data_IF_280715825064
#
_entry.id   IF_280715825064
#
_cell.length_a   1.000
_cell.length_b   1.000
_cell.length_c   1.000
_cell.angle_alpha   90.00
_cell.angle_beta   90.00
_cell.angle_gamma   90.00
#
_symmetry.space_group_name_H-M   'P 1'
#
loop_
_entity.id
_entity.type
_entity.pdbx_description
1 polymer ?
#
# COMPACT_ATOMS: atom_id res chain seq x y z
N UNK A 1 -1.54 4.13 -14.38
CA UNK A 1 0.02 4.07 -14.18
C UNK A 1 0.78 4.58 -13.52
N UNK A 2 0.91 5.87 -13.37
CA UNK A 2 1.18 6.87 -12.17
C UNK A 2 1.71 6.17 -10.71
N UNK A 3 0.81 5.92 -10.10
CA UNK A 3 0.25 5.39 -8.89
C UNK A 3 2.10 3.66 -8.92
N UNK A 4 1.30 3.06 -9.78
CA UNK A 4 2.43 1.91 -10.02
C UNK A 4 3.61 2.18 -9.83
N UNK A 5 4.16 3.56 -10.91
CA UNK A 5 5.20 3.58 -11.37
C UNK A 5 6.08 3.75 -9.27
N UNK A 6 5.32 4.87 -8.79
CA UNK A 6 6.09 5.12 -7.14
C UNK A 6 5.47 3.41 -7.04
N UNK A 7 4.97 2.53 -6.79
CA UNK A 7 4.88 1.51 -6.22
C UNK A 7 6.76 0.96 -6.32
N UNK A 8 6.55 0.10 -7.50
CA UNK A 8 8.00 -0.22 -8.27
C UNK A 8 9.34 0.95 -7.45
N UNK A 9 9.21 2.18 -7.61
CA UNK A 9 10.29 3.01 -7.09
C UNK A 9 10.14 2.60 -5.55
N UNK A 10 9.18 2.67 -4.79
CA UNK A 10 9.45 2.67 -3.22
C UNK A 10 9.77 1.07 -3.22
N UNK A 11 9.78 0.52 -3.83
CA UNK A 11 10.19 -1.19 -3.49
C UNK A 11 11.41 -0.94 -4.08
N UNK A 12 11.75 -0.49 -5.10
CA UNK A 12 13.47 -0.51 -5.24
C UNK A 12 14.11 0.56 -4.39
N UNK A 13 13.91 1.97 -3.74
CA UNK A 13 14.32 2.53 -2.47
C UNK A 13 14.37 0.99 -1.69
N UNK A 14 13.10 0.67 -0.91
CA UNK A 14 13.21 0.10 0.53
C UNK A 14 14.12 -1.59 0.46
N UNK A 15 14.43 -1.82 -1.00
CA UNK A 15 15.40 -2.69 -0.90
C UNK A 15 16.74 -2.03 -1.09
N UNK A 16 16.96 -0.87 -1.25
CA UNK A 16 18.74 -0.51 -0.91
C UNK A 16 18.62 0.24 0.61
N UNK A 17 17.65 -0.09 1.52
CA UNK A 17 17.49 0.20 2.62
C UNK A 17 17.24 2.16 2.94
N UNK A 18 17.36 2.43 1.46
CA UNK A 18 16.55 4.49 1.34
C UNK A 18 15.14 4.05 2.00
N UNK A 19 14.65 3.98 3.36
CA UNK A 19 13.23 3.72 3.84
C UNK A 19 12.58 5.43 3.72
N UNK A 20 13.46 6.30 4.03
CA UNK A 20 12.68 7.61 3.89
C UNK A 20 12.30 7.54 2.32
N UNK A 21 13.13 7.63 1.31
CA UNK A 21 12.62 7.73 -0.18
C UNK A 21 11.54 6.55 -0.66
N UNK A 22 11.87 5.27 0.15
CA UNK A 22 10.68 4.18 0.07
C UNK A 22 9.55 4.96 0.66
N UNK A 23 9.44 5.28 1.52
CA UNK A 23 8.37 5.58 2.25
C UNK A 23 7.09 6.90 1.85
N UNK A 24 8.46 8.01 0.94
CA UNK A 24 7.73 9.24 0.03
C UNK A 24 7.11 8.58 -0.86
N UNK A 25 7.58 7.25 -1.83
CA UNK A 25 6.68 6.82 -2.72
C UNK A 25 5.76 6.17 -2.56
N UNK A 26 5.62 5.09 -1.37
CA UNK A 26 4.45 4.71 -0.96
C UNK A 26 3.43 5.71 -0.61
N UNK A 27 3.51 6.97 0.23
CA UNK A 27 2.48 7.93 0.29
C UNK A 27 2.13 8.10 -0.97
N UNK A 28 2.79 8.66 -1.98
CA UNK A 28 2.15 9.05 -3.11
C UNK A 28 1.50 8.09 -4.14
N UNK A 29 2.19 6.92 -4.05
CA UNK A 29 0.67 5.66 -4.78
C UNK A 29 -0.60 5.76 -4.08
N UNK A 30 -0.33 5.80 -2.53
CA UNK A 30 -1.76 5.72 -1.71
C UNK A 30 -2.63 7.32 -2.18
N UNK A 31 -1.77 8.29 -1.99
CA UNK A 31 -2.89 9.64 -2.25
C UNK A 31 -3.59 9.16 -4.05
N UNK A 32 -2.74 8.85 -4.82
CA UNK A 32 -3.16 8.80 -6.09
C UNK A 32 -4.30 7.65 -6.21
N UNK A 33 -4.14 6.60 -5.29
CA UNK A 33 -5.19 5.60 -5.23
C UNK A 33 -6.62 5.95 -4.90
N UNK A 34 -6.76 7.10 -3.51
CA UNK A 34 -7.21 7.19 -2.60
C UNK A 34 -8.28 8.26 -3.72
N UNK A 35 -7.98 8.60 -4.89
CA UNK A 35 -8.53 9.16 -5.91
C UNK A 35 -9.63 8.47 -6.98
N UNK A 36 -9.66 7.01 -6.60
CA UNK A 36 -9.54 6.41 -8.18
C UNK A 36 -10.76 5.26 -7.42
N UNK A 37 -11.92 5.25 -7.59
CA UNK A 37 -12.72 3.55 -7.33
C UNK A 37 -11.09 2.55 -7.59
N UNK A 38 -11.64 1.80 -6.34
CA UNK A 38 -10.73 0.87 -6.67
C UNK A 38 -11.02 -1.11 -6.35
N UNK A 39 -12.72 -1.03 -6.06
CA UNK A 39 -13.18 -2.16 -5.16
C UNK A 39 -13.49 -3.06 -6.37
N UNK A 40 -13.76 -2.34 -7.56
CA UNK A 40 -14.30 -3.09 -8.91
C UNK A 40 -13.00 -3.42 -9.47
N UNK A 41 -12.04 -3.74 -9.42
CA UNK A 41 -10.52 -3.82 -10.26
C UNK A 41 -9.15 -4.23 -9.22
N UNK A 42 -9.20 -5.93 -9.78
CA UNK A 42 -8.29 -6.44 -8.44
C UNK A 42 -7.13 -5.97 -8.71
N UNK A 43 -6.50 -5.07 -9.75
CA UNK A 43 -5.00 -4.97 -9.84
C UNK A 43 -5.03 -3.47 -8.80
N UNK A 44 -6.20 -2.60 -8.83
CA UNK A 44 -6.20 -1.60 -7.72
C UNK A 44 -6.30 -1.53 -6.67
N UNK A 45 -6.73 -2.82 -5.92
CA UNK A 45 -6.89 -3.03 -4.79
C UNK A 45 -5.53 -3.78 -4.37
N UNK A 46 -5.22 -4.82 -5.12
CA UNK A 46 -3.95 -5.27 -5.00
C UNK A 46 -3.16 -4.37 -4.48
N UNK A 47 -2.62 -3.39 -5.72
CA UNK A 47 -1.71 -2.34 -5.31
C UNK A 47 -1.95 -1.40 -4.27
N UNK A 48 -3.28 -0.98 -3.90
CA UNK A 48 -3.31 -0.38 -2.31
C UNK A 48 -3.25 -0.71 -1.39
N UNK A 49 -3.51 -2.39 -1.33
CA UNK A 49 -3.09 -3.23 -0.54
C UNK A 49 -1.57 -3.43 -0.10
N UNK A 50 -0.78 -3.32 -1.13
CA UNK A 50 0.54 -3.49 -0.70
C UNK A 50 1.27 -2.51 -0.87
N UNK A 51 1.03 -1.46 -1.31
CA UNK A 51 1.17 0.13 -0.54
C UNK A 51 1.53 0.14 0.65
N UNK A 52 -0.19 0.13 1.13
CA UNK A 52 -0.16 0.14 2.63
C UNK A 52 0.78 -0.68 3.50
N UNK A 53 0.94 -1.86 2.47
CA UNK A 53 1.74 -2.87 3.62
C UNK A 53 3.43 -2.58 3.66
N UNK A 54 4.15 -2.16 2.48
CA UNK A 54 5.28 -1.66 2.10
C UNK A 54 5.31 -0.43 2.85
N UNK A 55 4.44 0.61 2.75
CA UNK A 55 4.25 1.78 3.97
C UNK A 55 5.10 1.44 5.13
N UNK A 56 4.40 0.72 5.08
CA UNK A 56 4.87 -0.06 7.33
C UNK A 56 5.69 -0.69 7.33
N UNK A 57 5.92 -1.56 5.93
CA UNK A 57 7.31 -1.91 6.56
C UNK A 57 8.74 -0.80 6.45
N UNK A 58 8.50 0.02 5.53
CA UNK A 58 9.02 1.67 5.46
C UNK A 58 9.21 2.10 6.95
N UNK A 59 8.27 2.32 7.66
CA UNK A 59 7.87 2.91 8.76
C UNK A 59 8.62 2.25 9.99
N UNK A 60 8.31 0.73 9.47
CA UNK A 60 8.75 -0.19 11.27
C UNK A 60 11.01 0.15 10.89
N UNK A 61 11.20 -0.10 9.58
CA UNK A 61 12.77 0.30 9.53
C UNK A 61 13.07 1.84 9.74
N UNK A 62 11.59 2.42 10.30
CA UNK A 62 12.20 3.95 10.60
C UNK A 62 11.85 3.93 12.03
N UNK A 63 11.67 2.93 12.72
CA UNK A 63 11.49 2.81 14.43
C UNK A 63 9.92 3.83 14.11
N UNK A 64 8.93 3.94 13.18
CA UNK A 64 7.64 4.57 13.31
C UNK A 64 7.03 3.49 14.05
N UNK A 65 6.60 3.16 14.64
CA UNK A 65 5.90 2.19 14.92
C UNK A 65 4.36 2.23 15.09
N UNK A 66 3.71 3.46 15.73
CA UNK A 66 2.39 3.63 15.86
C UNK A 66 2.08 4.02 14.42
N UNK A 67 2.42 4.65 13.15
CA UNK A 67 2.29 4.78 11.88
C UNK A 67 2.60 3.59 11.44
N UNK A 68 3.32 2.57 11.54
CA UNK A 68 3.11 1.35 10.65
C UNK A 68 1.89 0.19 10.86
N UNK A 69 2.11 0.00 12.05
CA UNK A 69 0.84 -0.78 12.35
C UNK A 69 -0.57 0.04 12.25
N UNK A 70 -0.56 1.22 11.97
CA UNK A 70 -1.94 2.46 11.53
C UNK A 70 -2.19 1.60 9.71
N UNK A 71 -0.60 1.84 9.51
CA UNK A 71 -0.80 1.13 8.08
C UNK A 71 -1.26 0.06 7.56
N UNK A 72 -0.63 -0.89 8.68
CA UNK A 72 -1.25 -2.58 8.37
C UNK A 72 -2.66 -2.70 8.39
N UNK A 73 -3.54 -1.75 9.42
CA UNK A 73 -4.99 -2.00 9.56
C UNK A 73 -5.60 -1.39 8.62
N UNK A 74 -5.22 -0.55 7.72
CA UNK A 74 -5.46 0.24 6.31
C UNK A 74 -5.27 -0.84 5.63
N UNK A 75 -4.58 -1.83 5.70
CA UNK A 75 -3.86 -2.63 4.43
C UNK A 75 -5.53 -3.91 4.91
N UNK A 76 -5.84 -4.33 5.91
CA UNK A 76 -6.83 -5.62 6.50
C UNK A 76 -7.99 -4.84 6.04
N UNK A 77 -7.88 -3.58 6.47
CA UNK A 77 -9.66 -3.07 5.72
C UNK A 77 -10.38 -3.36 4.51
N UNK A 78 -9.07 -3.17 3.91
CA UNK A 78 -9.32 -3.00 2.33
C UNK A 78 -8.94 -4.14 1.63
N UNK A 79 -8.39 -5.06 2.20
CA UNK A 79 -9.07 -6.48 1.41
C UNK A 79 -10.05 -7.25 2.34
N UNK A 80 -10.57 -6.72 3.27
CA UNK A 80 -12.18 -7.35 4.23
C UNK A 80 -13.22 -6.69 3.25
N UNK A 81 -12.79 -5.62 2.91
CA UNK A 81 -14.35 -5.12 2.31
C UNK A 81 -14.00 -4.81 0.61
N UNK A 82 -13.00 -5.43 -0.04
CA UNK A 82 -13.06 -5.85 -1.59
C UNK A 82 -14.35 -6.58 -1.50
N UNK A 83 -14.82 -6.43 -2.72
CA UNK A 83 -15.66 -6.78 -3.20
C UNK A 83 -15.70 -8.55 -3.48
N UNK A 84 -14.41 -9.22 -3.32
CA UNK A 84 -13.67 -10.34 -4.04
C UNK A 84 -13.78 -11.23 -2.43
N UNK A 85 -14.09 -10.49 -1.35
CA UNK A 85 -13.84 -11.95 -0.19
C UNK A 85 -15.57 -12.76 -0.48
N UNK A 86 -16.26 -11.73 -0.87
CA UNK A 86 -17.83 -12.38 -0.95
C UNK A 86 -17.81 -13.81 -2.08
N UNK A 87 -17.36 -13.30 -3.22
CA UNK A 87 -17.15 -13.88 -4.46
C UNK A 87 -16.26 -15.60 -4.47
N UNK A 88 -15.26 -15.36 -3.48
CA UNK A 88 -14.58 -16.44 -3.02
C UNK A 88 -14.87 -16.87 -1.97
N UNK A 89 -15.98 -16.96 -1.22
CA UNK A 89 -16.95 -17.35 -0.12
C UNK A 89 -18.03 -18.28 -0.51
N UNK A 90 -18.30 -18.20 -2.25
CA UNK A 90 -19.21 -19.21 -2.50
C UNK A 90 -18.65 -20.02 -3.60
#
# INVERSE_FOLDING_TARGET
MISRQHMLDGIAYLEKGDYHTALFHFNHALELRAATPWQDDVESAWLLSAAWMNRSDSLRFLCKFPEAIDSLNHAMTRCNTSRWTEILAT
#
